data_IF_237672200917
#
_entry.id   IF_237672200917
#
_cell.length_a   1.000
_cell.length_b   1.000
_cell.length_c   1.000
_cell.angle_alpha   90.00
_cell.angle_beta   90.00
_cell.angle_gamma   90.00
#
_symmetry.space_group_name_H-M   'P 1'
#
loop_
_entity.id
_entity.type
_entity.pdbx_description
1 polymer ?
#
# COMPACT_ATOMS: atom_id res chain seq x y z
N UNK A 1 -15.89 -19.14 -19.73
CA UNK A 1 -15.02 -18.18 -19.60
C UNK A 1 -15.97 -17.08 -18.30
N UNK A 2 -15.45 -17.41 -17.17
CA UNK A 2 -15.54 -16.75 -16.15
C UNK A 2 -15.50 -14.88 -16.69
N UNK A 3 -16.52 -14.22 -16.68
CA UNK A 3 -16.59 -12.41 -16.68
C UNK A 3 -15.17 -12.01 -15.85
N UNK A 4 -14.43 -10.97 -15.90
CA UNK A 4 -13.27 -10.48 -15.07
C UNK A 4 -14.37 -9.69 -14.43
N UNK A 5 -13.81 -9.79 -12.81
CA UNK A 5 -14.24 -9.16 -12.11
C UNK A 5 -14.34 -7.27 -11.83
N UNK A 6 -13.57 -6.78 -12.68
CA UNK A 6 -13.40 -5.81 -13.40
C UNK A 6 -14.16 -5.30 -14.84
N UNK A 7 -14.62 -5.98 -15.39
CA UNK A 7 -15.78 -6.02 -16.33
C UNK A 7 -17.23 -6.29 -15.57
N UNK A 8 -17.84 -6.61 -15.13
CA UNK A 8 -19.33 -7.24 -14.25
C UNK A 8 -18.90 -5.46 -13.15
N UNK A 9 -17.90 -5.17 -12.71
CA UNK A 9 -17.82 -3.91 -12.26
C UNK A 9 -17.84 -2.84 -12.94
N UNK A 10 -17.21 -2.42 -13.98
CA UNK A 10 -17.47 -1.92 -15.38
C UNK A 10 -18.80 -1.12 -15.58
N UNK A 11 -19.48 -2.77 -15.74
CA UNK A 11 -20.93 -2.21 -16.10
C UNK A 11 -21.80 -1.71 -15.54
N UNK A 12 -21.58 -2.23 -14.71
CA UNK A 12 -21.98 -1.63 -13.36
C UNK A 12 -22.58 -0.35 -13.45
N UNK A 13 -21.17 0.50 -13.21
CA UNK A 13 -20.82 1.96 -13.50
C UNK A 13 -21.86 2.33 -14.42
N UNK A 14 -21.79 1.69 -15.66
CA UNK A 14 -22.25 2.27 -17.34
C UNK A 14 -23.63 2.02 -16.93
N UNK A 15 -24.56 1.02 -15.65
CA UNK A 15 -25.83 1.11 -15.49
C UNK A 15 -26.15 2.32 -14.55
N UNK A 16 -25.39 2.35 -13.82
CA UNK A 16 -25.91 3.16 -12.23
C UNK A 16 -24.68 4.25 -12.52
N UNK A 17 -24.78 5.12 -13.36
CA UNK A 17 -23.87 6.27 -14.44
C UNK A 17 -23.83 7.39 -13.37
N UNK A 18 -24.73 7.44 -12.82
CA UNK A 18 -25.19 8.64 -11.74
C UNK A 18 -24.89 8.73 -10.19
N UNK A 19 -24.59 7.58 -10.21
CA UNK A 19 -24.81 6.55 -8.37
C UNK A 19 -22.59 7.12 -8.21
N UNK A 20 -22.77 7.89 -7.20
CA UNK A 20 -21.08 8.04 -6.88
C UNK A 20 -20.38 6.72 -6.30
N UNK A 21 -21.12 6.02 -6.10
CA UNK A 21 -20.71 4.59 -5.32
C UNK A 21 -20.40 3.47 -6.00
N UNK A 22 -21.54 3.59 -7.37
CA UNK A 22 -21.04 2.64 -8.67
C UNK A 22 -19.40 2.51 -8.96
N UNK A 23 -19.27 4.00 -9.27
CA UNK A 23 -17.77 4.90 -9.36
C UNK A 23 -16.71 4.27 -8.27
N UNK A 24 -16.77 4.84 -6.86
CA UNK A 24 -16.08 4.68 -6.02
C UNK A 24 -15.66 2.85 -6.02
N UNK A 25 -16.78 2.26 -5.89
CA UNK A 25 -16.66 0.85 -6.12
C UNK A 25 -15.62 0.02 -7.22
N UNK A 26 -15.86 0.43 -8.25
CA UNK A 26 -15.11 0.33 -9.50
C UNK A 26 -13.26 0.73 -9.24
N UNK A 27 -13.33 2.18 -9.07
CA UNK A 27 -12.14 3.00 -8.79
C UNK A 27 -11.25 2.14 -7.40
N UNK A 28 -11.74 1.54 -6.80
CA UNK A 28 -11.53 0.71 -5.27
C UNK A 28 -11.02 -0.67 -6.15
N UNK A 29 -11.86 -1.14 -6.61
CA UNK A 29 -11.21 -2.55 -6.93
C UNK A 29 -10.20 -2.93 -8.12
N UNK A 30 -10.19 -1.51 -8.55
CA UNK A 30 -8.75 -0.92 -9.32
C UNK A 30 -7.55 -0.89 -8.86
N UNK A 31 -8.04 0.00 -7.44
CA UNK A 31 -6.73 -0.01 -6.57
C UNK A 31 -6.08 -1.14 -6.31
N UNK A 32 -6.86 -1.80 -5.01
CA UNK A 32 -6.93 -3.42 -4.91
C UNK A 32 -5.76 -4.33 -5.74
N UNK A 33 -6.58 -4.32 -7.09
CA UNK A 33 -5.57 -4.95 -8.20
C UNK A 33 -4.47 -4.48 -8.97
N UNK A 34 -4.58 -3.31 -8.29
CA UNK A 34 -2.94 -2.67 -9.28
C UNK A 34 -3.44 -2.06 -10.12
N UNK A 35 -4.60 -2.18 -11.27
CA UNK A 35 -4.82 -1.57 -12.18
C UNK A 35 -5.53 -0.61 -12.34
N UNK A 36 -5.40 0.56 -11.71
CA UNK A 36 -5.81 2.08 -11.70
C UNK A 36 -5.71 2.61 -13.36
N UNK A 37 -4.58 2.09 -14.04
CA UNK A 37 -4.13 2.83 -15.49
C UNK A 37 -5.64 2.23 -15.76
N UNK A 38 -6.55 1.28 -15.96
CA UNK A 38 -7.48 0.60 -16.87
C UNK A 38 -8.11 1.71 -16.29
N UNK A 39 -8.10 1.93 -15.06
CA UNK A 39 -10.03 2.75 -14.48
C UNK A 39 -9.57 4.43 -15.16
N UNK A 40 -8.43 4.73 -14.98
CA UNK A 40 -7.98 5.99 -16.24
C UNK A 40 -8.43 6.13 -17.75
N UNK A 41 -7.98 4.73 -18.31
CA UNK A 41 -8.34 4.41 -19.82
C UNK A 41 -9.94 4.31 -20.31
N UNK A 42 -10.73 3.85 -19.28
CA UNK A 42 -11.76 3.59 -19.28
C UNK A 42 -12.65 4.82 -19.15
N UNK A 43 -12.53 5.69 -18.01
CA UNK A 43 -12.94 7.04 -18.03
C UNK A 43 -12.67 8.24 -19.01
N UNK A 44 -11.20 7.99 -19.53
CA UNK A 44 -10.55 8.67 -20.70
C UNK A 44 -11.84 8.27 -21.84
N UNK A 45 -11.45 6.96 -21.99
CA UNK A 45 -12.66 6.68 -23.79
C UNK A 45 -14.18 7.16 -23.20
N UNK A 46 -14.71 7.30 -22.34
CA UNK A 46 -15.90 7.29 -21.89
C UNK A 46 -16.03 8.92 -22.15
N UNK A 47 -14.98 10.00 -21.87
CA UNK A 47 -14.78 11.50 -22.01
C UNK A 47 -14.54 11.68 -23.33
N UNK A 48 -13.84 11.10 -24.15
CA UNK A 48 -13.97 11.44 -25.47
C UNK A 48 -14.86 11.01 -26.36
N UNK A 49 -16.06 9.84 -25.96
CA UNK A 49 -16.72 9.17 -26.67
C UNK A 49 -18.21 9.61 -26.40
N UNK A 50 -18.50 10.28 -24.82
CA UNK A 50 -19.64 10.85 -24.73
C UNK A 50 -19.35 12.21 -24.09
N UNK A 51 -19.57 13.64 -24.57
CA UNK A 51 -19.77 14.63 -23.98
C UNK A 51 -20.80 14.93 -23.00
N UNK A 52 -21.50 14.61 -22.77
CA UNK A 52 -22.83 14.44 -21.48
C UNK A 52 -22.11 14.40 -20.53
N UNK A 53 -20.88 13.05 -20.54
CA UNK A 53 -20.70 12.19 -19.22
C UNK A 53 -19.11 12.83 -19.24
N UNK A 54 -18.79 13.42 -20.17
CA UNK A 54 -17.37 14.09 -20.50
C UNK A 54 -16.59 14.99 -18.85
N UNK A 55 -17.41 15.25 -18.31
CA UNK A 55 -17.29 16.25 -17.46
C UNK A 55 -16.99 15.57 -15.39
N UNK A 56 -18.35 14.28 -15.73
CA UNK A 56 -18.02 13.77 -14.35
C UNK A 56 -16.94 12.55 -15.01
N UNK A 57 -16.31 12.37 -16.00
CA UNK A 57 -15.47 11.15 -16.36
C UNK A 57 -14.24 11.78 -16.08
N UNK A 58 -13.79 12.84 -16.35
CA UNK A 58 -12.68 13.66 -15.97
C UNK A 58 -12.60 14.27 -14.70
N UNK A 59 -13.64 14.38 -13.80
CA UNK A 59 -13.44 14.02 -12.32
C UNK A 59 -13.24 12.75 -11.73
N UNK A 60 -13.53 11.92 -11.94
CA UNK A 60 -13.38 10.32 -11.98
C UNK A 60 -11.67 10.16 -12.02
N UNK A 61 -11.31 10.98 -13.73
CA UNK A 61 -9.51 10.54 -13.67
C UNK A 61 -8.95 11.26 -12.61
N UNK A 62 -9.16 11.99 -12.33
CA UNK A 62 -8.86 13.20 -11.05
C UNK A 62 -8.43 12.42 -9.83
N UNK A 63 -9.82 11.78 -10.15
CA UNK A 63 -9.70 10.72 -8.09
C UNK A 63 -8.99 9.53 -8.46
N UNK A 64 -8.61 8.66 -9.83
CA UNK A 64 -7.90 7.67 -9.74
C UNK A 64 -6.29 8.12 -10.34
N UNK A 65 -6.10 9.42 -10.49
CA UNK A 65 -4.63 10.33 -10.56
C UNK A 65 -4.13 10.22 -8.97
N UNK A 66 -5.35 10.50 -8.09
CA UNK A 66 -5.02 11.05 -6.88
C UNK A 66 -4.81 9.87 -6.14
N UNK A 67 -5.79 9.46 -6.06
CA UNK A 67 -5.48 7.89 -5.62
C UNK A 67 -3.97 6.52 -6.20
N UNK A 68 -3.33 7.06 -7.24
CA UNK A 68 -1.84 6.52 -8.14
C UNK A 68 -1.20 7.19 -6.90
N UNK A 69 -1.09 8.12 -7.00
CA UNK A 69 0.16 9.39 -6.36
C UNK A 69 -0.33 8.83 -5.22
N UNK A 70 -0.87 8.95 -4.26
CA UNK A 70 -0.80 8.67 -2.92
C UNK A 70 -0.08 6.89 -2.59
N UNK A 71 -1.09 6.45 -3.75
CA UNK A 71 -0.25 4.33 -3.46
C UNK A 71 1.33 4.81 -3.81
N UNK A 72 1.80 5.67 -4.57
CA UNK A 72 3.76 5.87 -4.52
C UNK A 72 3.79 6.76 -3.32
N UNK A 73 3.13 7.84 -2.91
CA UNK A 73 3.79 8.60 -1.71
C UNK A 73 3.85 7.39 -0.83
N UNK A 74 2.68 6.93 -0.26
CA UNK A 74 2.97 5.56 0.68
C UNK A 74 3.91 4.32 0.12
N UNK A 75 4.71 3.90 -0.55
CA UNK A 75 5.73 3.31 -0.99
C UNK A 75 6.96 3.83 -0.56
N UNK A 76 7.23 5.47 -1.29
CA UNK A 76 8.28 6.03 -0.60
C UNK A 76 8.48 6.42 0.60
N UNK A 77 6.91 6.25 1.87
CA UNK A 77 7.73 6.41 3.14
C UNK A 77 7.84 5.58 4.00
N UNK A 78 7.59 4.18 3.10
CA UNK A 78 8.25 2.84 3.94
C UNK A 78 9.59 2.62 3.93
N UNK A 79 10.39 3.46 4.24
CA UNK A 79 11.67 3.55 5.05
C UNK A 79 11.17 2.78 6.33
N UNK A 80 11.96 1.50 6.48
CA UNK A 80 11.90 0.76 7.72
C UNK A 80 11.38 1.70 9.03
N UNK A 81 10.89 1.38 9.99
CA UNK A 81 11.19 2.25 11.21
C UNK A 81 11.62 1.66 11.85
N UNK A 82 13.09 2.37 12.39
CA UNK A 82 14.49 2.14 13.14
C UNK A 82 14.29 2.34 14.29
N UNK A 83 12.83 1.64 15.07
CA UNK A 83 12.73 2.51 16.41
C UNK A 83 13.44 1.49 17.23
N UNK A 84 12.99 0.28 17.18
CA UNK A 84 13.27 -0.70 17.97
C UNK A 84 14.78 -1.12 17.65
N UNK A 85 15.52 -0.89 16.70
CA UNK A 85 17.13 -1.62 16.59
C UNK A 85 18.32 -1.07 17.64
N UNK A 86 17.76 0.26 18.01
CA UNK A 86 18.40 0.63 19.18
C UNK A 86 18.43 -0.43 20.13
N UNK A 87 17.46 -0.41 20.91
CA UNK A 87 16.91 -1.50 21.68
C UNK A 87 17.56 -2.70 21.77
N UNK A 88 17.27 -3.26 21.05
CA UNK A 88 17.89 -4.51 20.06
C UNK A 88 19.31 -4.50 20.66
N UNK A 89 19.94 -3.30 20.27
CA UNK A 89 21.71 -3.71 20.31
C UNK A 89 21.95 -3.63 21.62
N UNK A 90 20.97 -2.54 22.55
CA UNK A 90 21.53 -2.38 23.84
C UNK A 90 21.08 -4.44 24.25
N UNK A 91 20.09 -4.17 24.42
CA UNK A 91 19.77 -5.96 24.83
C UNK A 91 21.10 -6.92 24.65
N UNK A 92 21.49 -6.69 23.40
CA UNK A 92 22.51 -7.35 22.57
C UNK A 92 24.11 -7.04 23.19
N UNK A 93 24.11 -6.12 23.91
CA UNK A 93 25.22 -5.68 24.25
C UNK A 93 25.42 -5.83 25.32
N UNK A 94 24.27 -5.96 26.17
CA UNK A 94 24.05 -6.24 27.67
C UNK A 94 24.22 -8.05 27.80
N UNK A 95 23.73 -8.46 27.21
CA UNK A 95 23.99 -9.90 27.03
C UNK A 95 25.36 -10.57 26.91
N UNK A 96 26.35 -9.98 26.20
CA UNK A 96 27.66 -10.31 25.45
C UNK A 96 28.07 -10.00 26.65
N UNK A 97 27.91 -8.75 27.41
CA UNK A 97 28.77 -7.90 28.88
C UNK A 97 28.74 -9.17 29.71
N UNK A 98 27.40 -9.55 30.10
CA UNK A 98 26.89 -10.32 31.34
C UNK A 98 27.75 -11.66 30.95
N UNK A 99 27.68 -12.39 29.51
CA UNK A 99 28.23 -13.64 29.62
C UNK A 99 30.14 -13.26 29.96
N UNK A 100 30.40 -12.17 29.29
CA UNK A 100 32.18 -12.08 29.61
C UNK A 100 32.58 -11.84 31.01
N UNK A 101 31.43 -11.28 31.48
CA UNK A 101 31.67 -11.12 33.21
C UNK A 101 31.36 -12.50 34.17
N UNK A 102 30.44 -13.00 33.31
CA UNK A 102 30.52 -14.78 34.23
C UNK A 102 31.50 -15.56 33.97
N UNK A 103 32.06 -15.68 32.81
CA UNK A 103 33.16 -16.74 32.28
C UNK A 103 34.45 -15.89 33.16
N UNK A 104 34.54 -14.28 33.07
CA UNK A 104 35.51 -13.71 33.55
C UNK A 104 35.62 -14.75 35.26
N UNK A 105 34.63 -14.02 35.90
CA UNK A 105 33.90 -14.64 37.48
C UNK A 105 34.45 -16.01 37.81
N UNK A 106 33.55 -17.06 36.81
CA UNK A 106 34.22 -18.71 36.69
C UNK A 106 35.69 -18.64 36.70
N UNK A 107 36.51 -17.95 35.69
CA UNK A 107 38.08 -18.41 35.76
C UNK A 107 38.84 -17.71 37.18
N UNK A 108 38.40 -16.69 37.78
CA UNK A 108 38.40 -15.61 38.94
C UNK A 108 38.50 -17.04 40.01
N UNK A 109 37.04 -17.52 39.73
CA UNK A 109 36.61 -18.55 40.92
C UNK A 109 37.74 -19.44 40.90
N UNK A 110 38.12 -20.16 39.73
CA UNK A 110 38.47 -21.83 39.82
C UNK A 110 40.17 -21.47 39.23
N UNK A 111 41.16 -20.17 39.44
CA UNK A 111 42.11 -19.76 39.40
C UNK A 111 43.02 -19.60 41.22
N UNK A 112 41.76 -19.74 42.06
CA UNK A 112 42.46 -19.39 43.57
C UNK A 112 42.14 -20.53 44.60
N UNK A 113 42.92 -21.30 43.62
CA UNK A 113 42.99 -22.84 44.40
C UNK A 113 44.69 -23.28 44.44
#
# INVERSE_FOLDING_TARGET
>A
MSEEPLEVAWERVEAEWAEDEAHLRFISLCQVLGRLDEAGARYRAVREADPERADEAARRIDQVVARALATLHAQRVETPPKRNRRLLLLVAIGLFIGILGYTMWVIADAGSW
#
